data_IF_605193855444
#
_entry.id   IF_605193855444
#
_cell.length_a   1.000
_cell.length_b   1.000
_cell.length_c   1.000
_cell.angle_alpha   90.00
_cell.angle_beta   90.00
_cell.angle_gamma   90.00
#
_symmetry.space_group_name_H-M   'P 1'
#
loop_
_entity.id
_entity.type
_entity.pdbx_description
1 polymer ?
#
# COMPACT_ATOMS: atom_id res chain seq x y z
N UNK A 1 -20.14 -15.93 -0.71
CA UNK A 1 -19.90 -14.47 -0.69
C UNK A 1 -19.78 -13.86 0.92
N UNK A 2 -18.63 -12.91 1.21
CA UNK A 2 -18.26 -12.68 2.29
C UNK A 2 -18.46 -11.10 2.81
N UNK A 3 -19.36 -10.96 4.09
CA UNK A 3 -19.62 -9.65 4.30
C UNK A 3 -18.46 -8.78 5.12
N UNK A 4 -18.09 -7.86 4.99
CA UNK A 4 -17.20 -6.98 5.11
C UNK A 4 -17.74 -5.22 4.97
N UNK A 5 -18.29 -5.51 6.63
CA UNK A 5 -18.95 -3.68 6.46
C UNK A 5 -20.58 -3.96 5.42
N UNK A 6 -20.55 -2.75 4.45
CA UNK A 6 -21.22 -2.64 3.33
C UNK A 6 -20.59 -3.80 2.11
N UNK A 7 -19.14 -4.29 1.96
CA UNK A 7 -18.54 -4.41 0.82
C UNK A 7 -18.80 -6.24 0.78
N UNK A 8 -18.92 -7.27 0.12
CA UNK A 8 -18.88 -8.48 0.11
C UNK A 8 -17.94 -8.93 -0.67
N UNK A 9 -17.29 -10.28 -0.57
CA UNK A 9 -16.43 -10.72 -1.13
C UNK A 9 -16.53 -12.07 -2.28
N UNK A 10 -16.00 -12.14 -3.16
CA UNK A 10 -16.43 -13.69 -3.86
C UNK A 10 -14.85 -14.00 -4.27
N UNK A 11 -14.30 -15.11 -3.80
CA UNK A 11 -12.62 -15.50 -4.49
C UNK A 11 -13.16 -16.28 -5.01
N UNK A 12 -12.08 -16.22 -6.61
CA UNK A 12 -12.36 -16.38 -7.60
C UNK A 12 -11.87 -18.12 -7.57
N UNK A 13 -12.57 -18.99 -8.25
CA UNK A 13 -11.90 -20.67 -7.87
C UNK A 13 -12.53 -21.29 -6.58
N UNK A 14 -12.03 -22.34 -6.56
CA UNK A 14 -12.54 -23.19 -5.20
C UNK A 14 -11.84 -22.31 -4.10
N UNK A 15 -12.62 -21.84 -2.78
CA UNK A 15 -11.95 -21.10 -1.50
C UNK A 15 -11.22 -22.15 -1.33
N UNK A 16 -9.86 -22.47 -0.44
CA UNK A 16 -9.30 -23.57 0.87
C UNK A 16 -10.72 -23.26 1.84
N UNK A 17 -10.82 -24.29 2.89
CA UNK A 17 -11.83 -24.60 3.77
C UNK A 17 -10.55 -23.53 5.05
N UNK A 18 -12.33 -22.67 5.38
CA UNK A 18 -11.53 -21.60 6.52
C UNK A 18 -11.04 -20.33 6.23
N UNK A 19 -10.97 -20.40 4.91
CA UNK A 19 -10.35 -18.91 4.10
C UNK A 19 -11.06 -18.25 4.52
N UNK A 20 -12.77 -17.69 4.93
CA UNK A 20 -13.90 -17.15 5.07
C UNK A 20 -12.95 -16.69 6.39
N UNK A 21 -12.99 -17.75 7.45
CA UNK A 21 -12.70 -16.85 8.94
C UNK A 21 -11.33 -16.29 9.00
N UNK A 22 -10.30 -16.12 7.82
CA UNK A 22 -9.27 -15.13 8.54
C UNK A 22 -9.01 -14.06 7.49
N UNK A 23 -8.89 -12.97 7.80
CA UNK A 23 -9.63 -11.44 7.16
C UNK A 23 -7.99 -11.44 6.57
N UNK A 24 -6.62 -12.20 6.95
CA UNK A 24 -5.29 -11.99 6.24
C UNK A 24 -5.45 -12.85 5.56
N UNK A 25 -5.78 -14.13 5.69
CA UNK A 25 -6.12 -14.76 4.36
C UNK A 25 -6.75 -14.24 3.06
N UNK A 26 -8.06 -13.89 3.17
CA UNK A 26 -9.05 -13.19 2.65
C UNK A 26 -7.77 -11.90 1.75
N UNK A 27 -6.69 -11.08 2.58
CA UNK A 27 -6.85 -9.98 2.39
C UNK A 27 -5.74 -10.11 1.34
N UNK A 28 -5.06 -11.60 1.92
CA UNK A 28 -3.68 -12.27 0.75
C UNK A 28 -4.55 -12.43 -0.86
N UNK A 29 -5.69 -13.04 -0.95
CA UNK A 29 -6.11 -13.28 -1.87
C UNK A 29 -6.63 -12.19 -2.67
N UNK A 30 -7.11 -10.98 -2.14
CA UNK A 30 -7.04 -9.82 -2.37
C UNK A 30 -6.14 -8.80 -3.25
N UNK A 31 -4.68 -9.21 -2.48
CA UNK A 31 -3.41 -8.69 -2.94
C UNK A 31 -3.17 -9.83 -3.85
N UNK A 32 -3.45 -10.92 -4.36
CA UNK A 32 -2.84 -11.65 -5.22
C UNK A 32 -3.76 -11.79 -6.49
N UNK A 33 -4.56 -10.94 -6.34
CA UNK A 33 -4.90 -11.03 -7.99
C UNK A 33 -6.68 -12.10 -7.87
N UNK A 34 -7.11 -11.98 -6.91
CA UNK A 34 -7.83 -13.26 -6.72
C UNK A 34 -9.32 -13.21 -6.13
N UNK A 35 -9.98 -11.75 -6.04
CA UNK A 35 -10.85 -11.43 -5.42
C UNK A 35 -12.05 -10.60 -6.49
N UNK A 36 -12.96 -11.01 -6.34
CA UNK A 36 -14.55 -10.09 -7.01
C UNK A 36 -14.92 -9.40 -5.60
N UNK A 37 -14.93 -7.93 -5.98
CA UNK A 37 -15.55 -7.45 -4.75
C UNK A 37 -16.85 -6.95 -5.13
N UNK A 38 -18.07 -7.03 -4.57
CA UNK A 38 -19.28 -6.42 -4.93
C UNK A 38 -20.04 -5.56 -3.68
N UNK A 39 -19.39 -3.91 -3.92
CA UNK A 39 -20.94 -3.30 -2.81
C UNK A 39 -21.72 -2.48 -3.40
N UNK A 40 -22.83 -2.85 -2.86
CA UNK A 40 -23.87 -2.46 -2.96
C UNK A 40 -24.10 -3.14 -4.80
N UNK A 41 -24.78 -2.84 -5.71
CA UNK A 41 -25.27 -2.88 -6.91
C UNK A 41 -23.71 -3.09 -8.10
N UNK A 42 -22.81 -2.18 -7.84
CA UNK A 42 -21.73 -2.40 -8.24
C UNK A 42 -20.41 -3.53 -8.29
N UNK A 43 -20.11 -3.98 -9.26
CA UNK A 43 -18.55 -5.30 -8.91
C UNK A 43 -17.56 -5.10 -9.47
N UNK A 44 -16.53 -5.04 -8.90
CA UNK A 44 -15.41 -4.62 -9.41
C UNK A 44 -14.41 -6.06 -9.45
N UNK A 45 -13.42 -6.30 -10.30
CA UNK A 45 -12.96 -7.54 -10.28
C UNK A 45 -12.00 -6.94 -10.02
N UNK A 46 -10.77 -7.49 -8.83
CA UNK A 46 -9.15 -7.29 -8.48
C UNK A 46 -8.37 -8.45 -9.38
N UNK A 47 -8.02 -8.17 -10.25
CA UNK A 47 -7.36 -9.55 -10.96
C UNK A 47 -5.53 -8.96 -10.92
N UNK A 48 -5.10 -7.95 -9.77
CA UNK A 48 -4.14 -7.65 -10.16
C UNK A 48 -3.03 -8.25 -9.12
N UNK A 49 -1.87 -8.81 -9.41
CA UNK A 49 -0.87 -9.56 -8.57
C UNK A 49 0.29 -8.89 -7.74
N UNK A 50 -0.12 -8.22 -6.56
CA UNK A 50 1.18 -7.47 -5.84
C UNK A 50 2.20 -8.32 -5.63
N UNK A 51 2.15 -9.43 -5.35
CA UNK A 51 3.11 -10.42 -4.59
C UNK A 51 4.47 -9.88 -5.29
N UNK A 52 4.74 -9.39 -6.43
CA UNK A 52 5.87 -8.77 -7.93
C UNK A 52 5.79 -7.30 -7.92
N UNK A 53 7.25 -6.87 -8.18
CA UNK A 53 7.07 -5.47 -8.65
C UNK A 53 7.74 -5.85 -9.78
N UNK A 54 7.62 -5.03 -11.27
CA UNK A 54 6.11 -4.08 -11.30
C UNK A 54 5.35 -5.32 -10.67
N UNK A 55 3.83 -4.94 -10.29
CA UNK A 55 2.34 -5.51 -10.72
C UNK A 55 2.06 -6.21 -11.94
N UNK A 56 1.59 -6.85 -12.09
CA UNK A 56 1.02 -7.96 -13.27
C UNK A 56 -0.02 -8.82 -13.23
N UNK A 57 -0.90 -8.74 -14.29
CA UNK A 57 -2.02 -9.69 -14.11
C UNK A 57 -2.04 -10.90 -13.62
N UNK A 58 -2.57 -11.53 -12.42
CA UNK A 58 -2.46 -12.80 -12.29
C UNK A 58 -2.36 -13.98 -13.46
N UNK A 59 -1.68 -14.54 -13.32
CA UNK A 59 -1.26 -15.59 -14.80
C UNK A 59 -1.63 -17.04 -13.91
N UNK A 60 -1.68 -17.47 -12.63
CA UNK A 60 -2.17 -19.08 -12.76
C UNK A 60 -3.14 -18.89 -11.68
N UNK A 61 -3.88 -19.78 -11.31
CA UNK A 61 -4.64 -20.19 -10.37
C UNK A 61 -4.92 -19.94 -8.62
N UNK A 62 -5.93 -19.46 -8.42
CA UNK A 62 -5.82 -18.58 -6.73
C UNK A 62 -4.89 -19.57 -6.27
N UNK A 63 -5.32 -20.67 -5.86
CA UNK A 63 -4.87 -21.58 -4.70
C UNK A 63 -3.29 -21.71 -5.33
N UNK A 64 -3.07 -21.78 -6.58
CA UNK A 64 -1.56 -21.83 -6.86
C UNK A 64 -0.54 -20.89 -6.47
N UNK A 65 -1.20 -19.32 -6.62
CA UNK A 65 -0.65 -18.10 -6.40
C UNK A 65 -0.39 -18.50 -4.57
N UNK A 66 -1.63 -18.32 -4.42
CA UNK A 66 -1.41 -18.39 -2.20
C UNK A 66 -0.26 -19.72 -2.04
N UNK A 67 -0.28 -20.71 -2.75
CA UNK A 67 0.77 -21.83 -2.25
C UNK A 67 2.37 -21.18 -2.79
N UNK A 68 2.13 -20.42 -3.31
CA UNK A 68 3.71 -20.38 -4.35
C UNK A 68 3.86 -18.98 -3.17
N UNK A 69 3.21 -17.90 -3.07
CA UNK A 69 3.50 -17.05 -1.68
C UNK A 69 4.12 -17.75 -0.39
N UNK A 70 3.21 -18.89 0.40
CA UNK A 70 3.37 -19.17 0.92
C UNK A 70 4.50 -20.22 1.52
N UNK A 71 5.10 -20.45 0.21
CA UNK A 71 6.21 -21.10 -0.08
C UNK A 71 7.49 -20.32 0.16
N UNK A 72 7.17 -18.96 -0.87
CA UNK A 72 8.10 -18.31 -1.07
C UNK A 72 8.73 -17.89 0.55
N UNK A 73 7.61 -17.24 1.23
CA UNK A 73 7.70 -16.80 2.32
C UNK A 73 8.04 -17.42 3.91
N UNK A 74 8.58 -18.90 3.14
CA UNK A 74 9.68 -19.89 4.14
C UNK A 74 8.27 -20.58 5.13
N UNK A 75 7.15 -21.04 5.21
CA UNK A 75 5.87 -21.28 5.86
C UNK A 75 6.30 -22.88 5.32
N UNK A 76 5.55 -23.58 5.80
CA UNK A 76 5.21 -25.30 5.94
C UNK A 76 4.32 -25.83 4.66
N UNK A 77 4.39 -25.02 3.65
CA UNK A 77 3.79 -25.11 2.22
C UNK A 77 2.32 -25.72 2.11
N UNK A 78 1.77 -25.69 3.27
CA UNK A 78 0.85 -25.95 3.69
C UNK A 78 -0.81 -25.15 4.04
N UNK A 79 -1.70 -24.92 2.95
CA UNK A 79 -2.50 -23.59 2.95
C UNK A 79 -3.08 -23.82 4.06
N UNK A 80 -3.81 -25.55 4.44
CA UNK A 80 -5.07 -25.40 5.53
C UNK A 80 -3.90 -24.73 7.01
N UNK A 81 -2.92 -25.33 7.23
CA UNK A 81 -2.23 -24.72 8.44
C UNK A 81 -1.62 -23.23 8.14
N UNK A 82 -1.41 -22.72 7.81
CA UNK A 82 -1.30 -21.20 7.33
C UNK A 82 -1.96 -20.68 8.11
N UNK A 83 -3.62 -21.05 7.13
CA UNK A 83 -4.74 -20.57 7.38
C UNK A 83 -5.32 -20.45 9.20
N UNK A 84 -5.22 -21.95 9.66
CA UNK A 84 -5.37 -22.00 11.12
C UNK A 84 -4.79 -21.01 11.84
N UNK A 85 -3.02 -20.64 11.57
CA UNK A 85 -2.17 -20.44 12.30
C UNK A 85 -2.40 -18.88 12.41
N UNK A 86 -2.92 -18.25 11.44
CA UNK A 86 -3.06 -16.30 10.99
C UNK A 86 -4.18 -16.55 11.16
N UNK A 87 -5.72 -16.93 11.52
CA UNK A 87 -7.04 -16.35 11.51
C UNK A 87 -7.49 -15.91 12.51
N UNK A 88 -6.26 -16.10 13.67
CA UNK A 88 -6.77 -14.99 15.15
C UNK A 88 -5.56 -13.92 14.95
N UNK A 89 -4.36 -14.36 14.64
CA UNK A 89 -3.65 -12.99 14.94
C UNK A 89 -3.40 -11.70 14.26
N UNK A 90 -3.34 -11.10 14.62
CA UNK A 90 -3.81 -9.41 14.45
C UNK A 90 -5.42 -9.20 13.80
N UNK A 91 -6.11 -9.89 14.38
CA UNK A 91 -7.35 -10.26 13.51
C UNK A 91 -7.91 -9.00 13.57
N UNK A 92 -8.08 -8.00 14.16
CA UNK A 92 -8.48 -6.63 14.45
C UNK A 92 -7.55 -5.98 12.84
N UNK A 93 -6.26 -5.71 13.54
CA UNK A 93 -5.20 -4.92 12.02
C UNK A 93 -5.67 -5.36 10.77
N UNK A 94 -5.69 -6.69 10.50
CA UNK A 94 -5.85 -7.42 8.95
C UNK A 94 -7.40 -6.67 9.08
N UNK A 95 -8.25 -6.98 9.76
CA UNK A 95 -9.67 -6.05 9.16
C UNK A 95 -9.41 -4.74 8.73
N UNK A 96 -9.01 -4.19 9.33
CA UNK A 96 -9.05 -2.58 8.68
C UNK A 96 -8.06 -2.20 7.73
N UNK A 97 -7.14 -3.44 7.75
CA UNK A 97 -6.40 -3.32 6.44
C UNK A 97 -7.41 -3.96 5.14
N UNK A 98 -7.97 -5.12 5.26
CA UNK A 98 -8.28 -5.31 3.96
C UNK A 98 -9.78 -4.59 3.94
N UNK A 99 -10.51 -4.04 5.11
CA UNK A 99 -11.52 -2.70 4.68
C UNK A 99 -11.40 -2.13 3.89
N UNK A 100 -9.76 -1.09 3.91
CA UNK A 100 -9.20 0.10 3.35
C UNK A 100 -9.18 -0.21 1.96
N UNK A 101 -8.23 -1.63 1.79
CA UNK A 101 -8.05 -2.21 -0.14
C UNK A 101 -9.07 -2.50 -0.57
N UNK A 102 -10.28 -2.67 0.22
CA UNK A 102 -12.02 -3.30 -0.13
C UNK A 102 -12.37 -1.60 -0.88
N UNK A 103 -12.63 -0.88 -0.30
CA UNK A 103 -12.61 0.78 -0.32
C UNK A 103 -11.97 1.10 -1.30
N UNK A 104 -10.30 1.02 -1.22
CA UNK A 104 -9.78 1.52 -2.77
C UNK A 104 -10.07 1.19 -3.78
N UNK A 105 -9.95 -0.31 -3.68
CA UNK A 105 -10.44 -0.43 -5.30
C UNK A 105 -11.98 -0.68 -6.10
N UNK A 106 -13.07 0.07 -4.87
CA UNK A 106 -14.13 0.10 -5.03
C UNK A 106 -14.05 1.45 -5.67
N UNK A 107 -13.42 2.51 -4.82
CA UNK A 107 -13.62 4.15 -5.19
C UNK A 107 -12.74 4.01 -6.73
N UNK A 108 -11.67 3.07 -6.97
CA UNK A 108 -10.96 3.38 -8.12
C UNK A 108 -12.02 2.80 -9.15
N UNK A 109 -12.68 1.78 -9.14
CA UNK A 109 -13.68 1.51 -9.92
C UNK A 109 -14.65 2.15 -9.97
N UNK A 110 -15.15 3.24 -9.56
CA UNK A 110 -16.28 4.19 -9.51
C UNK A 110 -15.82 5.28 -10.36
N UNK A 111 -14.77 5.37 -10.52
CA UNK A 111 -13.49 6.51 -11.40
C UNK A 111 -13.34 7.54 -9.63
N UNK A 112 -13.62 7.60 -8.43
CA UNK A 112 -13.66 8.40 -7.40
C UNK A 112 -11.91 8.47 -6.80
N UNK A 113 -11.30 8.73 -7.57
CA UNK A 113 -9.33 8.46 -7.60
C UNK A 113 -9.30 9.30 -5.85
N UNK A 114 -10.48 10.13 -5.30
CA UNK A 114 -9.59 10.70 -4.47
C UNK A 114 -9.73 10.19 -3.35
N UNK A 115 -11.00 9.48 -3.05
CA UNK A 115 -11.88 8.83 -2.49
C UNK A 115 -10.55 7.13 -2.47
N UNK A 116 -10.00 6.56 -3.04
CA UNK A 116 -9.35 5.97 -3.00
C UNK A 116 -8.38 6.24 -2.13
N UNK A 117 -7.61 7.16 -2.43
CA UNK A 117 -6.23 8.00 -2.36
C UNK A 117 -6.53 8.13 -0.78
N UNK A 118 -7.46 8.45 -0.30
CA UNK A 118 -7.71 8.55 1.13
C UNK A 118 -8.04 6.84 1.63
N UNK A 119 -8.08 6.28 0.92
CA UNK A 119 -8.24 4.76 1.84
C UNK A 119 -6.41 4.71 1.85
N UNK A 120 -6.03 4.63 0.83
CA UNK A 120 -5.00 4.21 0.47
C UNK A 120 -3.97 4.82 2.12
N UNK A 121 -4.05 6.23 2.30
CA UNK A 121 -3.38 7.14 3.18
C UNK A 121 -4.19 6.26 4.48
N UNK A 122 -4.82 6.10 4.46
CA UNK A 122 -5.00 5.21 6.12
C UNK A 122 -4.65 4.00 6.09
N UNK A 123 -4.05 2.99 5.14
CA UNK A 123 -3.56 1.57 5.48
C UNK A 123 -2.36 2.46 5.76
N UNK A 124 -1.66 3.63 5.00
CA UNK A 124 -0.18 4.12 5.51
C UNK A 124 -0.30 4.54 6.81
N UNK A 125 -1.11 4.92 7.34
CA UNK A 125 -1.58 5.54 8.68
C UNK A 125 -1.77 3.66 9.83
N UNK A 126 -2.42 2.83 9.71
CA UNK A 126 -2.70 2.20 10.09
C UNK A 126 -1.37 1.30 10.12
N UNK A 127 -0.19 1.03 8.69
CA UNK A 127 0.83 0.47 9.23
C UNK A 127 1.80 1.45 9.94
N UNK A 128 1.90 2.36 9.72
CA UNK A 128 2.94 3.50 10.82
C UNK A 128 2.43 3.07 12.15
N UNK A 129 1.43 2.76 12.36
CA UNK A 129 1.03 2.62 13.81
C UNK A 129 1.75 1.01 14.59
N UNK A 130 1.50 0.08 13.29
CA UNK A 130 2.22 -1.12 13.85
C UNK A 130 3.97 -1.36 13.66
N UNK A 131 4.25 -0.53 13.14
CA UNK A 131 5.61 -0.56 13.00
C UNK A 131 6.75 -0.71 13.74
N UNK A 132 6.18 -0.17 15.20
CA UNK A 132 7.42 -0.62 16.48
C UNK A 132 6.88 -2.01 16.68
N UNK A 133 5.83 -2.73 16.68
CA UNK A 133 5.82 -4.20 16.29
C UNK A 133 6.87 -4.93 15.72
N UNK A 134 6.64 -4.14 14.01
CA UNK A 134 7.65 -5.27 13.21
C UNK A 134 8.43 -5.25 13.80
N UNK A 135 9.51 -4.31 13.75
CA UNK A 135 10.58 -3.94 14.32
C UNK A 135 10.64 -5.17 15.48
N UNK A 136 9.92 -5.01 16.77
CA UNK A 136 10.29 -6.09 17.53
C UNK A 136 10.45 -7.48 17.61
N UNK A 137 9.33 -7.95 16.23
CA UNK A 137 9.14 -8.74 15.89
C UNK A 137 10.13 -9.32 14.91
N UNK A 138 10.68 -8.89 14.12
CA UNK A 138 12.43 -9.23 13.39
C UNK A 138 13.61 -8.75 14.04
N UNK A 139 13.82 -8.24 15.02
CA UNK A 139 14.92 -8.21 16.07
C UNK A 139 14.97 -9.10 16.43
N UNK A 140 16.71 -9.09 16.72
CA UNK A 140 17.57 -10.55 17.35
C UNK A 140 18.08 -10.13 18.51
N UNK A 141 18.34 -9.38 18.74
CA UNK A 141 18.66 -8.47 19.51
C UNK A 141 17.85 -7.80 20.56
N UNK A 142 16.91 -8.04 21.63
CA UNK A 142 15.98 -7.51 22.52
C UNK A 142 16.56 -6.34 22.68
N UNK A 143 17.84 -6.09 23.48
CA UNK A 143 18.41 -4.71 24.10
C UNK A 143 18.81 -3.58 22.79
N UNK A 144 19.23 -3.89 21.88
CA UNK A 144 19.67 -3.44 20.56
C UNK A 144 18.12 -2.85 20.44
N UNK A 145 17.32 -3.89 20.29
CA UNK A 145 16.16 -3.39 19.03
C UNK A 145 15.25 -2.60 20.21
N UNK A 146 15.60 -2.38 21.80
CA UNK A 146 14.95 -2.03 22.72
C UNK A 146 15.28 -0.16 22.32
N UNK A 147 16.66 0.19 22.33
CA UNK A 147 17.56 1.05 22.25
C UNK A 147 17.27 1.49 20.90
N UNK A 148 17.24 0.68 19.47
CA UNK A 148 16.96 1.44 18.48
C UNK A 148 15.46 2.23 18.45
N UNK A 149 14.16 1.64 19.04
CA UNK A 149 12.94 1.88 19.22
C UNK A 149 13.11 3.29 19.93
N UNK A 150 13.69 2.93 21.00
CA UNK A 150 13.80 4.09 22.18
C UNK A 150 14.79 5.08 21.19
N UNK A 151 15.73 5.49 20.75
CA UNK A 151 16.35 6.23 19.60
C UNK A 151 15.21 6.90 18.86
N UNK A 152 13.97 6.10 18.41
CA UNK A 152 12.95 6.92 17.36
C UNK A 152 12.20 7.83 18.28
N UNK A 153 11.55 7.42 19.66
CA UNK A 153 10.67 8.53 20.41
C UNK A 153 11.51 9.21 21.34
N UNK A 154 13.25 9.24 21.51
CA UNK A 154 13.91 10.48 22.11
C UNK A 154 14.66 11.36 21.50
N UNK A 155 14.12 11.42 20.20
CA UNK A 155 14.92 12.84 19.40
C UNK A 155 14.13 13.70 18.98
N UNK A 156 14.81 15.22 19.28
CA UNK A 156 13.55 16.38 19.66
C UNK A 156 13.48 17.41 17.91
N UNK A 157 13.65 16.28 17.17
CA UNK A 157 13.72 17.34 15.55
C UNK A 157 12.24 16.81 14.69
N UNK A 158 11.60 17.49 14.04
CA UNK A 158 10.34 17.40 13.33
C UNK A 158 10.28 16.27 12.50
N UNK A 159 10.73 15.31 12.74
CA UNK A 159 10.26 13.87 12.19
C UNK A 159 9.46 12.99 13.15
N UNK A 160 8.97 14.04 13.98
CA UNK A 160 8.77 12.95 14.82
C UNK A 160 6.67 12.66 14.49
N UNK A 161 7.07 11.07 14.49
CA UNK A 161 5.60 10.73 14.55
C UNK A 161 5.63 9.16 13.95
N UNK A 162 4.68 8.63 13.96
CA UNK A 162 4.62 6.69 13.34
C UNK A 162 5.01 7.01 11.98
N UNK A 163 5.08 8.06 10.86
CA UNK A 163 5.12 7.76 9.52
C UNK A 163 6.73 8.66 9.65
N UNK A 164 7.46 8.72 10.41
CA UNK A 164 8.71 9.18 10.21
C UNK A 164 9.30 7.11 10.49
N UNK A 165 8.92 7.06 11.62
CA UNK A 165 9.18 5.69 12.00
C UNK A 165 9.14 4.68 11.35
N UNK A 166 7.75 4.81 10.22
CA UNK A 166 7.78 4.07 9.21
C UNK A 166 9.17 4.00 8.43
N UNK A 167 9.27 4.97 7.83
CA UNK A 167 10.39 5.14 6.46
C UNK A 167 11.29 4.77 7.15
N UNK A 168 11.82 5.18 7.98
CA UNK A 168 13.59 4.56 8.86
C UNK A 168 12.95 2.81 9.45
N UNK A 169 11.76 2.21 9.77
CA UNK A 169 11.99 0.85 9.40
C UNK A 169 11.94 0.26 7.79
N UNK A 170 11.53 1.23 6.78
CA UNK A 170 11.84 0.31 5.60
C UNK A 170 13.01 0.49 4.96
N UNK A 171 14.07 1.64 5.28
CA UNK A 171 15.14 1.81 5.57
C UNK A 171 16.25 0.69 5.85
N UNK A 172 16.16 0.45 7.02
CA UNK A 172 16.63 -0.48 7.87
C UNK A 172 16.69 -2.16 7.99
N UNK A 173 14.97 -2.32 7.81
CA UNK A 173 14.62 -3.58 7.68
C UNK A 173 15.26 -4.70 6.42
N UNK A 174 16.30 -5.35 6.72
CA UNK A 174 16.38 -6.55 5.76
C UNK A 174 15.76 -6.89 4.92
N UNK A 175 14.27 -7.26 5.41
CA UNK A 175 13.30 -7.56 4.52
C UNK A 175 13.14 -6.50 3.01
N UNK A 176 13.41 -5.50 3.50
CA UNK A 176 13.09 -4.58 2.19
C UNK A 176 14.46 -3.77 1.10
N UNK A 177 15.29 -4.49 1.86
CA UNK A 177 16.74 -3.97 1.56
C UNK A 177 17.25 -3.63 -0.05
N UNK A 178 16.57 -5.28 -0.57
CA UNK A 178 17.05 -5.36 -1.79
C UNK A 178 15.62 -4.64 -3.32
N UNK A 179 15.04 -3.88 -2.20
CA UNK A 179 13.87 -3.30 -2.89
C UNK A 179 14.33 -1.81 -3.05
N UNK A 180 14.56 -1.25 -2.42
CA UNK A 180 14.64 0.05 -1.77
C UNK A 180 14.92 0.98 -3.14
N UNK A 181 15.92 0.37 -4.04
CA UNK A 181 16.65 1.24 -5.27
C UNK A 181 15.40 0.74 -6.41
N UNK A 182 14.50 -0.21 -5.94
CA UNK A 182 13.26 -0.37 -7.20
C UNK A 182 13.03 0.78 -7.73
N UNK A 183 12.58 1.05 -9.24
CA UNK A 183 12.11 2.12 -9.92
C UNK A 183 10.91 2.02 -10.31
N UNK A 184 9.94 2.84 -9.62
CA UNK A 184 8.50 2.90 -10.60
C UNK A 184 8.53 4.03 -11.66
N UNK A 185 7.88 3.56 -12.65
CA UNK A 185 7.51 4.53 -13.89
C UNK A 185 6.23 5.08 -13.47
N UNK A 186 6.11 6.14 -13.71
CA UNK A 186 5.14 7.40 -13.26
C UNK A 186 4.47 7.75 -14.35
N UNK A 187 3.49 7.78 -15.33
CA UNK A 187 2.55 8.22 -16.23
C UNK A 187 1.76 9.12 -16.04
N UNK A 188 1.30 10.10 -16.36
CA UNK A 188 0.91 11.30 -16.42
C UNK A 188 -0.26 11.21 -17.74
N UNK A 189 -1.57 10.17 -17.28
CA UNK A 189 -2.51 10.03 -18.31
C UNK A 189 -3.94 11.06 -17.90
N UNK A 190 -3.88 12.17 -17.61
CA UNK A 190 -4.46 12.88 -17.79
C UNK A 190 -4.90 13.40 -18.87
N UNK A 191 -6.19 13.85 -19.11
CA UNK A 191 -6.22 14.62 -20.10
C UNK A 191 -5.67 15.63 -20.30
N UNK A 192 -5.33 15.74 -21.70
CA UNK A 192 -4.27 16.99 -22.54
C UNK A 192 -4.43 18.16 -22.22
N UNK A 193 -5.64 18.83 -21.75
CA UNK A 193 -5.63 20.48 -21.30
C UNK A 193 -5.02 20.08 -19.85
N UNK A 194 -4.82 19.14 -18.88
CA UNK A 194 -4.64 19.40 -17.70
C UNK A 194 -3.09 18.35 -17.30
N UNK A 195 -2.82 18.23 -18.30
CA UNK A 195 -1.15 16.75 -18.47
C UNK A 195 -0.24 17.68 -18.19
N UNK A 196 0.11 18.64 -18.61
CA UNK A 196 1.70 19.04 -18.22
C UNK A 196 1.47 19.61 -16.62
N UNK A 197 0.22 20.41 -16.12
CA UNK A 197 0.08 20.62 -14.92
C UNK A 197 0.35 19.76 -13.45
N UNK A 198 -0.87 18.64 -14.28
CA UNK A 198 -0.25 17.45 -13.54
C UNK A 198 1.00 17.05 -13.46
N UNK A 199 1.52 16.74 -14.19
CA UNK A 199 3.05 16.65 -14.74
C UNK A 199 3.71 16.88 -13.40
N UNK A 200 3.92 18.59 -13.99
CA UNK A 200 4.80 19.51 -13.15
C UNK A 200 4.28 19.16 -11.81
N UNK A 201 3.40 19.45 -11.07
CA UNK A 201 2.67 19.18 -9.82
C UNK A 201 3.20 17.65 -9.07
N UNK A 202 3.24 16.53 -9.73
CA UNK A 202 3.85 15.41 -9.56
C UNK A 202 5.17 15.16 -9.05
N UNK A 203 5.36 15.76 -10.33
CA UNK A 203 7.30 15.87 -10.08
C UNK A 203 7.87 16.84 -8.68
N UNK A 204 7.27 18.08 -8.69
CA UNK A 204 7.09 18.82 -7.56
C UNK A 204 6.66 17.91 -5.88
N UNK A 205 6.06 17.01 -6.09
CA UNK A 205 5.78 16.45 -5.13
C UNK A 205 6.46 15.53 -4.88
N UNK A 206 6.82 15.05 -5.61
CA UNK A 206 8.29 14.06 -5.47
C UNK A 206 9.71 14.06 -4.91
N UNK A 207 9.91 13.81 -3.72
CA UNK A 207 10.85 13.97 -3.30
C UNK A 207 12.29 13.86 -4.10
N UNK A 208 12.68 12.82 -4.94
CA UNK A 208 13.87 12.74 -5.69
C UNK A 208 13.30 11.88 -6.83
N UNK A 209 13.13 12.55 -8.02
CA UNK A 209 12.79 11.70 -9.03
C UNK A 209 14.00 11.42 -9.57
N UNK A 210 13.96 10.61 -10.42
CA UNK A 210 15.33 9.81 -10.61
C UNK A 210 15.76 10.24 -12.27
N UNK A 211 14.80 10.15 -12.94
CA UNK A 211 14.16 10.68 -14.47
C UNK A 211 13.30 11.37 -14.73
N UNK A 212 12.92 12.32 -15.37
CA UNK A 212 12.19 13.08 -15.93
C UNK A 212 11.83 13.62 -17.55
N UNK A 213 10.86 13.11 -17.76
CA UNK A 213 10.52 13.04 -19.39
C UNK A 213 9.05 14.12 -19.78
N UNK A 214 9.73 15.53 -19.78
CA UNK A 214 9.11 16.48 -20.20
C UNK A 214 7.88 16.02 -21.21
N UNK A 215 8.45 14.76 -22.04
CA UNK A 215 7.44 14.81 -23.49
C UNK A 215 6.61 13.47 -23.51
N UNK A 216 6.80 12.60 -22.32
CA UNK A 216 6.10 11.43 -22.50
C UNK A 216 4.80 11.90 -21.13
N UNK A 217 5.53 12.83 -20.57
CA UNK A 217 4.39 13.39 -19.25
C UNK A 217 5.11 12.07 -18.20
N UNK A 218 6.34 11.81 -18.22
CA UNK A 218 6.64 10.37 -17.28
C UNK A 218 8.06 10.56 -16.44
N UNK A 219 7.97 10.17 -14.78
CA UNK A 219 9.47 10.21 -14.55
C UNK A 219 9.48 8.83 -13.87
N UNK A 220 10.63 8.46 -13.12
CA UNK A 220 10.89 7.55 -11.84
C UNK A 220 10.68 8.01 -10.23
N UNK A 221 10.41 7.12 -9.84
CA UNK A 221 10.58 7.53 -8.46
C UNK A 221 10.86 6.23 -7.69
N UNK A 222 12.27 6.39 -6.72
CA UNK A 222 12.45 5.02 -6.09
C UNK A 222 11.47 4.28 -5.23
N UNK A 223 11.48 3.14 -4.27
CA UNK A 223 10.98 2.42 -3.92
C UNK A 223 10.64 3.11 -2.35
N UNK A 224 12.30 3.27 -1.74
CA UNK A 224 11.95 4.21 -0.95
C UNK A 224 11.82 5.74 -0.26
N UNK A 225 11.18 6.67 -1.87
CA UNK A 225 11.22 7.46 -1.72
C UNK A 225 9.06 7.75 -1.71
N UNK A 226 9.01 6.20 -2.30
CA UNK A 226 7.32 6.64 -2.64
C UNK A 226 6.65 6.96 -1.22
N UNK A 227 6.95 6.00 -0.43
CA UNK A 227 6.36 6.58 0.99
C UNK A 227 6.07 8.33 1.22
N UNK A 228 7.34 9.16 1.51
CA UNK A 228 7.64 10.26 1.16
C UNK A 228 6.87 11.36 0.26
N UNK A 229 6.58 10.73 -0.88
CA UNK A 229 5.47 11.30 -2.01
C UNK A 229 4.41 11.21 -1.70
N UNK A 230 3.62 9.78 -1.15
CA UNK A 230 2.42 9.58 -0.74
C UNK A 230 1.81 10.85 0.11
N UNK A 231 2.78 10.89 1.61
CA UNK A 231 2.59 12.07 2.24
C UNK A 231 2.53 12.72 2.38
N UNK A 232 3.26 13.47 1.04
CA UNK A 232 3.62 15.13 0.47
C UNK A 232 2.46 15.48 -0.24
N UNK A 233 2.14 14.30 -1.14
CA UNK A 233 0.31 14.10 -1.48
C UNK A 233 -0.40 14.38 -0.89
N UNK A 234 -0.69 13.97 0.15
CA UNK A 234 -1.53 14.38 1.25
C UNK A 234 -1.47 15.19 1.86
N UNK A 235 -0.15 15.82 2.92
CA UNK A 235 0.31 17.01 3.10
C UNK A 235 -0.51 18.51 2.34
N UNK A 236 -0.19 18.19 1.25
CA UNK A 236 -0.57 19.38 0.30
C UNK A 236 -1.78 19.76 -0.33
N UNK A 237 -2.59 18.13 -0.30
CA UNK A 237 -3.59 18.46 -1.06
C UNK A 237 -5.11 18.36 0.22
N UNK A 238 -4.97 17.84 0.85
CA UNK A 238 -5.96 17.45 1.94
C UNK A 238 -5.44 18.44 3.12
N UNK A 239 -4.27 18.96 3.68
CA UNK A 239 -3.88 19.98 4.80
C UNK A 239 -3.69 21.28 4.18
N UNK A 240 -4.31 21.49 3.68
CA UNK A 240 -4.31 23.33 2.85
C UNK A 240 -4.60 24.14 4.23
N UNK A 241 -3.55 24.04 5.29
CA UNK A 241 -3.29 24.68 6.52
C UNK A 241 -2.90 26.02 5.92
N UNK A 242 -3.78 27.19 5.36
CA UNK A 242 -3.92 28.38 5.35
C UNK A 242 -2.99 29.03 6.48
N UNK A 243 -2.08 29.75 6.42
CA UNK A 243 -0.74 30.21 7.18
C UNK A 243 0.39 29.41 6.86
N UNK A 244 0.85 28.18 6.82
CA UNK A 244 2.07 27.88 7.04
C UNK A 244 3.18 27.57 5.39
N UNK A 245 3.87 28.42 5.44
CA UNK A 245 5.41 28.69 4.46
C UNK A 245 4.79 28.38 2.99
N UNK A 246 4.78 29.09 2.10
CA UNK A 246 5.13 29.57 0.95
C UNK A 246 4.92 28.30 -0.43
N UNK A 247 4.76 27.13 -0.01
CA UNK A 247 4.87 26.05 -1.17
C UNK A 247 3.33 24.99 -1.27
N UNK A 248 2.36 25.59 -0.50
CA UNK A 248 1.43 24.48 -0.33
C UNK A 248 0.41 24.55 -2.39
N UNK A 249 -0.02 23.63 -2.33
CA UNK A 249 -0.69 23.39 -3.82
C UNK A 249 -1.99 24.09 -3.48
N UNK A 250 -1.90 25.11 -4.29
CA UNK A 250 -3.19 25.99 -4.17
C UNK A 250 -3.98 25.26 -4.79
N UNK A 251 -5.48 25.59 -4.63
CA UNK A 251 -6.76 24.87 -5.01
C UNK A 251 -6.93 24.84 -6.37
N UNK A 252 -6.48 25.45 -7.14
CA UNK A 252 -6.43 26.32 -8.63
C UNK A 252 -5.31 25.10 -9.30
N UNK A 253 -4.53 24.69 -8.69
CA UNK A 253 -3.28 24.10 -9.40
C UNK A 253 -3.73 22.41 -9.55
N UNK A 254 -4.37 21.93 -8.35
CA UNK A 254 -5.01 20.74 -8.63
C UNK A 254 -6.24 20.60 -9.39
N UNK A 255 -6.31 20.96 -10.92
CA UNK A 255 -7.45 20.36 -11.98
C UNK A 255 -7.96 19.38 -11.69
N UNK A 256 -9.20 19.11 -11.93
CA UNK A 256 -9.19 17.59 -12.05
C UNK A 256 -8.53 16.79 -10.54
N UNK A 257 -9.19 16.59 -9.63
CA UNK A 257 -8.22 16.06 -8.76
C UNK A 257 -8.32 14.28 -8.88
N UNK A 258 -9.53 14.24 -9.34
CA UNK A 258 -9.91 12.70 -9.22
C UNK A 258 -8.48 12.18 -10.91
N UNK A 259 -8.59 12.75 -11.94
CA UNK A 259 -7.40 12.38 -12.95
C UNK A 259 -6.14 12.70 -12.39
N UNK A 260 -5.86 13.42 -11.70
CA UNK A 260 -4.52 13.36 -10.96
C UNK A 260 -4.32 12.75 -10.26
N UNK A 261 -4.94 12.28 -9.24
CA UNK A 261 -5.07 10.81 -8.12
C UNK A 261 -5.08 9.86 -9.25
N UNK A 262 -5.94 9.83 -9.76
CA UNK A 262 -6.01 8.72 -11.04
C UNK A 262 -4.50 7.96 -11.91
N UNK A 263 -3.76 9.01 -11.67
CA UNK A 263 -2.33 8.61 -12.08
C UNK A 263 -1.27 8.36 -11.35
N UNK A 264 -1.36 8.73 -9.94
CA UNK A 264 -0.35 8.43 -9.38
C UNK A 264 -1.25 6.94 -8.15
N UNK A 265 -2.48 6.63 -7.72
CA UNK A 265 -2.93 5.47 -7.07
C UNK A 265 -2.18 4.66 -7.09
N UNK A 266 -1.84 4.04 -8.56
CA UNK A 266 -0.99 2.56 -8.97
C UNK A 266 0.13 2.18 -8.45
N UNK A 267 0.70 3.46 -8.28
CA UNK A 267 1.97 3.36 -7.46
C UNK A 267 2.33 3.06 -6.03
N UNK A 268 1.30 3.83 -5.56
CA UNK A 268 0.82 3.94 -4.08
C UNK A 268 0.07 2.54 -3.50
N UNK A 269 -0.86 2.26 -4.40
CA UNK A 269 -1.08 0.24 -3.61
C UNK A 269 -0.48 -0.58 -4.06
N UNK A 270 0.72 -0.38 -5.54
CA UNK A 270 1.62 -1.16 -5.49
C UNK A 270 2.48 -1.28 -4.09
N UNK A 271 3.07 -0.14 -3.84
CA UNK A 271 4.05 -0.04 -2.73
C UNK A 271 3.32 -0.59 -1.38
N UNK A 272 1.94 -0.26 -1.03
CA UNK A 272 1.69 -0.26 0.08
C UNK A 272 1.28 -1.77 0.14
N UNK A 273 0.95 -2.60 -0.87
CA UNK A 273 0.35 -3.76 -1.11
C UNK A 273 1.33 -4.69 -1.06
N UNK A 274 2.56 -4.39 -1.60
CA UNK A 274 3.73 -5.00 -1.36
C UNK A 274 4.33 -5.38 -0.07
N UNK A 275 4.59 -4.02 0.89
CA UNK A 275 5.18 -4.20 2.04
C UNK A 275 4.04 -4.93 2.78
N UNK A 276 2.79 -4.89 2.92
CA UNK A 276 1.67 -5.69 3.68
C UNK A 276 1.94 -7.57 3.21
N UNK A 277 2.54 -7.57 2.09
CA UNK A 277 2.64 -8.96 1.27
C UNK A 277 3.64 -9.53 2.29
N UNK A 278 5.02 -8.53 2.10
CA UNK A 278 5.56 -9.12 3.26
C UNK A 278 6.11 -9.45 4.28
N UNK A 279 5.20 -8.02 5.17
CA UNK A 279 5.12 -8.10 6.59
C UNK A 279 3.67 -9.85 6.92
N UNK A 280 3.14 -9.83 6.19
CA UNK A 280 2.44 -11.59 6.29
C UNK A 280 3.15 -12.15 6.11
N UNK A 281 4.20 -12.30 5.07
CA UNK A 281 5.40 -13.85 4.94
C UNK A 281 6.73 -13.15 6.53
N UNK A 282 6.66 -12.52 7.25
CA UNK A 282 6.83 -12.81 8.51
C UNK A 282 6.17 -12.68 9.17
N UNK A 283 4.65 -12.58 9.59
CA UNK A 283 3.98 -12.59 10.92
C UNK A 283 3.96 -13.74 10.77
N UNK A 284 3.50 -14.50 9.71
CA UNK A 284 3.55 -15.88 9.35
C UNK A 284 4.72 -16.80 9.50
N UNK A 285 5.66 -16.52 10.55
CA UNK A 285 6.87 -17.15 10.98
C UNK A 285 6.51 -17.92 12.40
#
# INVERSE_FOLDING_TARGET
MLKIGHVSLSLSGRAPKNASTSNQTLLLYLLLGAVTIQANEKKCQQNTNFSKLPPSARVHAPAAELLAFIKDAGHSGKIDAFIKRTATRNRRWYKEMLSEFCNYFTFTAANNHIAAFVSLYRITEYYAYAVPMLIACVGRDLYGTYDQLRSYFVGGDQQKGELGLFKKFLEKSPVFKEILDYEYDVFITSNLAMRQSHYRLAIRLCPNPISADETLHSFKVRFQDVLSFLIRARNRYMHFAIGQRSDNVHTDEILAPNEFFGCLNPIFVSFLAYILLETIGIDGQ
#
